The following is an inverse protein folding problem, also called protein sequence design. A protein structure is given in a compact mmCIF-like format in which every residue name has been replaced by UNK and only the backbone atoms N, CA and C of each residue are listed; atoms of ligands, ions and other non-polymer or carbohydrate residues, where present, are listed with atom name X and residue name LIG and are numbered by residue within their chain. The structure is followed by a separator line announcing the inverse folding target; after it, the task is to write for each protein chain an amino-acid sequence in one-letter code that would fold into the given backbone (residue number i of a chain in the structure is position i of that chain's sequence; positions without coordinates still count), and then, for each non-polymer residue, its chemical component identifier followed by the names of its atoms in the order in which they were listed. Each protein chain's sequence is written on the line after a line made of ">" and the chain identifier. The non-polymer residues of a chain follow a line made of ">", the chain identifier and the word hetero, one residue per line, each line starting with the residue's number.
data_IF_307878441929
#
_entry.id   IF_307878441929
#
_cell.length_a   1.000
_cell.length_b   1.000
_cell.length_c   1.000
_cell.angle_alpha   90.00
_cell.angle_beta   90.00
_cell.angle_gamma   90.00
#
_symmetry.space_group_name_H-M   'P 1'
#
loop_
_entity.id
_entity.type
_entity.pdbx_description
1 polymer ?
#
# COMPACT_ATOMS: atom_id res chain seq x y z
N UNK A 1 -17.32 -3.23 -27.38
CA UNK A 1 -16.21 -2.14 -27.31
C UNK A 1 -16.56 -0.77 -26.09
N UNK A 2 -16.54 -0.88 -25.05
CA UNK A 2 -16.83 0.29 -24.22
C UNK A 2 -16.37 1.79 -25.57
N UNK A 3 -17.18 2.72 -25.25
CA UNK A 3 -17.38 4.07 -26.14
C UNK A 3 -16.48 4.96 -25.54
N UNK A 4 -15.41 5.55 -25.96
CA UNK A 4 -14.28 6.54 -25.52
C UNK A 4 -14.74 7.59 -24.49
N UNK A 5 -16.21 8.09 -25.20
CA UNK A 5 -16.71 8.77 -24.24
C UNK A 5 -17.23 8.85 -23.02
N UNK A 6 -17.69 7.18 -22.70
CA UNK A 6 -18.30 6.85 -21.41
C UNK A 6 -16.86 6.50 -20.70
N UNK A 7 -15.79 6.10 -20.87
CA UNK A 7 -14.64 6.26 -20.00
C UNK A 7 -14.16 7.34 -19.56
N UNK A 8 -14.14 8.45 -20.44
CA UNK A 8 -13.63 9.86 -20.08
C UNK A 8 -14.82 10.55 -18.96
N UNK A 9 -16.09 9.92 -18.91
CA UNK A 9 -16.96 10.65 -18.05
C UNK A 9 -17.14 9.55 -16.91
N UNK A 10 -16.74 8.15 -16.64
CA UNK A 10 -16.36 7.34 -15.44
C UNK A 10 -15.31 8.06 -14.76
N UNK A 11 -14.11 8.46 -15.44
CA UNK A 11 -12.70 8.83 -14.71
C UNK A 11 -12.77 10.17 -14.51
N UNK A 12 -13.39 11.09 -14.98
CA UNK A 12 -13.97 12.35 -14.47
C UNK A 12 -14.86 12.95 -13.27
N UNK A 13 -15.64 11.75 -13.49
CA UNK A 13 -16.91 11.76 -12.49
C UNK A 13 -16.42 11.04 -11.19
N UNK A 14 -15.22 9.99 -11.51
CA UNK A 14 -14.57 9.25 -9.91
C UNK A 14 -13.42 10.54 -9.53
N UNK A 15 -12.79 11.03 -10.99
CA UNK A 15 -12.01 12.19 -9.93
C UNK A 15 -12.37 13.39 -9.11
N UNK A 16 -13.69 13.83 -9.85
CA UNK A 16 -14.71 15.02 -9.25
C UNK A 16 -14.96 14.46 -7.73
N UNK A 17 -15.40 12.96 -7.59
CA UNK A 17 -15.71 12.81 -6.54
C UNK A 17 -14.49 12.59 -5.23
N UNK A 18 -13.27 12.73 -5.63
CA UNK A 18 -12.51 12.27 -4.75
C UNK A 18 -11.76 13.44 -4.32
N UNK A 19 -12.07 14.45 -5.15
CA UNK A 19 -11.82 15.99 -5.13
C UNK A 19 -12.39 16.25 -4.05
N UNK A 20 -14.14 16.04 -4.27
CA UNK A 20 -14.74 16.81 -3.44
C UNK A 20 -14.17 16.38 -1.62
N UNK A 21 -14.21 14.72 -1.66
CA UNK A 21 -14.01 14.32 -0.65
C UNK A 21 -12.66 15.13 0.00
N UNK A 22 -11.59 15.36 -0.79
CA UNK A 22 -10.57 16.18 0.03
C UNK A 22 -10.73 17.99 0.00
N UNK A 23 -11.98 17.90 -0.16
CA UNK A 23 -12.33 19.36 0.10
C UNK A 23 -12.30 19.41 1.95
N UNK A 24 -12.92 18.51 2.96
CA UNK A 24 -13.07 18.23 4.20
C UNK A 24 -12.17 17.65 4.63
N UNK A 25 -10.52 18.35 4.10
CA UNK A 25 -9.22 17.89 5.40
C UNK A 25 -9.10 18.89 6.01
N UNK A 26 -8.33 19.13 7.01
CA UNK A 26 -7.39 19.65 7.44
C UNK A 26 -7.03 20.26 7.21
N UNK A 27 -6.85 22.27 7.75
CA UNK A 27 -5.14 22.48 6.94
C UNK A 27 -3.79 22.34 7.47
N UNK A 28 -3.42 22.33 6.33
CA UNK A 28 -1.80 21.70 6.31
C UNK A 28 -0.98 22.28 7.43
N UNK A 29 -0.42 21.60 8.39
CA UNK A 29 0.49 22.65 9.35
C UNK A 29 -0.21 23.00 10.52
N UNK A 30 -1.82 22.52 10.73
CA UNK A 30 -2.25 22.88 12.10
C UNK A 30 -2.24 21.77 12.98
N UNK A 31 -1.64 22.22 13.92
CA UNK A 31 -1.62 22.06 15.70
C UNK A 31 -2.29 20.99 16.11
N UNK A 32 -3.52 21.66 15.82
CA UNK A 32 -4.86 21.29 16.81
C UNK A 32 -5.93 20.43 16.02
N UNK A 33 -5.45 19.66 14.41
CA UNK A 33 -5.78 18.35 14.15
C UNK A 33 -5.54 17.19 15.40
N UNK A 34 -6.91 16.56 14.86
CA UNK A 34 -7.20 15.30 15.57
C UNK A 34 -5.80 14.48 15.10
N UNK A 35 -5.07 14.33 13.99
CA UNK A 35 -3.86 13.45 13.72
C UNK A 35 -2.85 13.99 14.56
N UNK A 36 -2.42 15.14 15.09
CA UNK A 36 -1.23 15.41 15.91
C UNK A 36 -1.85 15.31 17.11
N UNK A 37 -3.27 15.80 17.97
CA UNK A 37 -3.45 14.93 19.08
C UNK A 37 -2.82 14.03 19.76
N UNK A 38 -2.49 14.40 21.41
CA UNK A 38 -1.54 13.21 21.91
C UNK A 38 -2.40 11.81 22.28
N UNK A 39 -3.60 12.34 22.35
CA UNK A 39 -4.50 11.59 23.12
C UNK A 39 -6.24 11.21 22.19
N UNK A 40 -6.54 10.34 22.07
CA UNK A 40 -7.94 9.57 21.44
C UNK A 40 -8.84 10.10 22.13
N UNK A 41 -10.27 10.25 21.59
CA UNK A 41 -11.36 10.67 22.58
C UNK A 41 -11.89 9.93 23.59
N UNK A 42 -10.99 8.34 23.58
CA UNK A 42 -11.40 7.22 24.65
C UNK A 42 -9.84 7.40 25.82
N UNK A 43 -9.56 8.77 25.80
CA UNK A 43 -8.58 9.13 27.19
C UNK A 43 -7.29 8.67 26.51
N UNK A 44 -7.14 7.38 25.73
CA UNK A 44 -6.06 6.63 25.53
C UNK A 44 -4.84 7.00 24.52
N UNK A 45 -3.46 7.39 24.11
CA UNK A 45 -2.76 7.78 23.48
C UNK A 45 -2.92 7.57 22.37
N UNK A 46 -2.69 8.36 20.99
CA UNK A 46 -2.76 8.36 19.73
C UNK A 46 -1.61 7.33 19.46
N UNK A 47 -1.43 6.17 18.19
CA UNK A 47 -0.25 5.31 18.05
C UNK A 47 0.46 6.91 17.49
N UNK A 48 0.76 7.75 17.02
CA UNK A 48 1.60 8.63 16.18
C UNK A 48 2.29 9.25 17.55
N UNK A 49 1.47 9.67 19.03
CA UNK A 49 2.04 10.18 20.13
C UNK A 49 2.41 9.50 20.65
N UNK A 50 2.59 8.01 20.52
CA UNK A 50 3.06 6.62 21.80
C UNK A 50 4.26 6.40 21.28
N UNK A 51 4.48 6.12 19.61
CA UNK A 51 5.39 5.92 19.02
C UNK A 51 6.58 7.15 19.26
N UNK A 52 6.47 8.18 19.41
CA UNK A 52 6.97 9.45 19.18
C UNK A 52 7.96 9.08 20.87
N UNK A 53 6.95 8.85 21.79
CA UNK A 53 7.36 8.94 22.98
C UNK A 53 8.10 7.65 23.79
N UNK A 54 7.84 6.70 23.31
CA UNK A 54 8.02 5.19 23.58
C UNK A 54 8.87 4.59 22.36
N UNK A 55 8.83 4.45 21.56
CA UNK A 55 9.64 3.26 20.22
C UNK A 55 10.94 3.34 20.66
N UNK A 56 12.24 4.53 20.91
CA UNK A 56 13.12 3.81 21.59
C UNK A 56 13.26 3.24 22.68
N UNK A 57 12.54 3.28 23.78
CA UNK A 57 12.42 2.63 24.83
C UNK A 57 11.55 1.16 24.62
N UNK A 58 10.96 1.15 23.90
CA UNK A 58 10.48 -0.38 23.80
C UNK A 58 11.12 -1.19 23.14
N UNK A 59 11.92 -0.46 21.79
CA UNK A 59 12.36 -1.57 20.55
C UNK A 59 14.07 -1.32 20.39
N UNK A 60 14.43 0.08 21.11
CA UNK A 60 16.18 -0.26 21.55
C UNK A 60 16.80 0.33 20.36
N UNK A 61 15.75 0.69 18.87
CA UNK A 61 16.57 1.46 17.45
C UNK A 61 16.28 2.68 17.55
N UNK A 62 17.58 3.34 16.95
CA UNK A 62 17.26 4.96 16.97
C UNK A 62 15.70 5.54 16.12
N UNK A 63 16.40 4.87 14.80
CA UNK A 63 14.90 4.94 14.01
C UNK A 63 13.56 4.44 13.83
N UNK A 64 12.62 5.85 14.25
CA UNK A 64 11.09 5.24 14.73
C UNK A 64 10.69 4.81 13.82
N UNK A 65 10.66 4.88 12.22
CA UNK A 65 9.95 4.51 11.37
C UNK A 65 10.45 2.90 11.10
N UNK A 66 11.42 2.42 11.01
CA UNK A 66 12.21 1.04 11.23
C UNK A 66 11.10 0.57 12.21
N UNK A 67 10.60 1.28 13.77
CA UNK A 67 10.59 0.53 14.96
C UNK A 67 8.64 0.43 14.37
N UNK A 68 8.20 1.67 13.85
CA UNK A 68 6.93 1.58 13.61
C UNK A 68 6.52 0.29 12.43
N UNK A 69 7.64 0.18 11.46
CA UNK A 69 7.23 -0.59 10.30
C UNK A 69 7.74 -2.37 10.34
N UNK A 70 8.60 -2.83 11.62
CA UNK A 70 9.47 -3.42 11.90
C UNK A 70 8.94 -4.22 13.73
N UNK A 71 8.45 -3.63 14.71
CA UNK A 71 8.11 -3.76 15.67
C UNK A 71 6.02 -3.70 15.97
N UNK A 72 5.70 -2.61 15.56
CA UNK A 72 4.42 -2.07 15.94
C UNK A 72 3.67 -2.29 14.95
N UNK A 73 4.12 -2.36 13.58
CA UNK A 73 3.12 -2.93 11.94
C UNK A 73 3.46 -3.53 11.34
N UNK A 74 4.01 -5.17 11.46
CA UNK A 74 5.18 -5.60 11.45
C UNK A 74 4.56 -6.37 10.56
N UNK A 75 3.37 -7.11 11.04
CA UNK A 75 1.73 -7.58 9.84
C UNK A 75 1.53 -7.01 8.37
N UNK A 76 1.41 -5.32 8.49
CA UNK A 76 1.28 -5.13 7.52
C UNK A 76 2.88 -5.61 6.49
N UNK A 77 4.01 -5.00 7.19
CA UNK A 77 5.45 -5.17 6.31
C UNK A 77 5.03 -6.56 5.79
N UNK A 78 5.07 -7.64 7.13
CA UNK A 78 4.91 -9.44 6.56
C UNK A 78 4.14 -9.00 5.21
N UNK A 79 3.14 -9.05 5.30
CA UNK A 79 2.33 -8.64 4.20
C UNK A 79 2.75 -8.22 2.67
N UNK A 80 3.44 -7.83 2.88
CA UNK A 80 3.48 -6.79 1.36
C UNK A 80 5.44 -7.72 0.74
N UNK A 81 5.95 -8.25 1.89
CA UNK A 81 6.84 -9.23 1.82
C UNK A 81 6.16 -10.46 0.82
N UNK A 82 5.21 -10.91 1.85
CA UNK A 82 4.77 -12.24 0.98
C UNK A 82 3.97 -12.06 -0.55
N UNK A 83 3.36 -10.88 -0.90
CA UNK A 83 2.94 -10.54 -1.78
C UNK A 83 4.13 -10.43 -2.85
N UNK A 84 4.75 -9.45 -2.69
CA UNK A 84 6.06 -9.63 -3.70
C UNK A 84 6.73 -10.63 -3.97
N UNK A 85 7.11 -11.63 -2.74
CA UNK A 85 7.75 -13.56 -2.93
C UNK A 85 6.82 -14.11 -3.57
N UNK A 86 5.68 -14.18 -3.48
CA UNK A 86 4.31 -14.59 -4.16
C UNK A 86 4.73 -14.52 -6.21
N UNK A 87 4.60 -13.21 -6.28
CA UNK A 87 4.91 -12.75 -7.15
C UNK A 87 6.20 -12.94 -8.51
N UNK A 88 7.26 -13.21 -7.03
CA UNK A 88 8.65 -13.41 -7.75
C UNK A 88 8.53 -15.27 -8.14
N UNK A 89 7.93 -15.91 -7.18
CA UNK A 89 7.75 -17.23 -7.50
C UNK A 89 6.63 -17.64 -8.71
N UNK A 90 5.94 -16.81 -8.98
CA UNK A 90 4.85 -17.01 -10.44
C UNK A 90 5.84 -16.06 -11.64
N UNK A 91 6.90 -15.71 -11.38
CA UNK A 91 7.48 -15.20 -12.72
C UNK A 91 8.72 -16.13 -13.09
N UNK A 92 9.38 -16.90 -11.32
CA UNK A 92 10.63 -18.15 -11.85
C UNK A 92 9.68 -19.07 -13.04
N UNK A 93 8.24 -19.43 -12.01
CA UNK A 93 7.38 -20.93 -12.72
C UNK A 93 7.35 -20.63 -13.71
N UNK A 94 6.96 -19.14 -14.31
CA UNK A 94 6.20 -18.93 -15.96
C UNK A 94 7.99 -19.07 -16.72
N UNK A 95 8.65 -18.37 -16.58
CA UNK A 95 9.85 -18.57 -17.11
C UNK A 95 10.40 -19.70 -17.43
N UNK A 96 10.45 -20.83 -16.19
CA UNK A 96 11.42 -22.47 -16.12
C UNK A 96 9.75 -23.06 -17.26
N UNK A 97 9.10 -22.43 -17.33
CA UNK A 97 8.09 -23.50 -18.09
C UNK A 97 7.83 -23.84 -19.32
N UNK A 98 9.10 -23.25 -20.27
CA UNK A 98 9.37 -23.24 -21.54
C UNK A 98 9.05 -24.90 -21.79
N UNK A 99 7.81 -25.07 -22.46
CA UNK A 99 7.12 -26.21 -22.94
C UNK A 99 7.78 -25.80 -24.65
N UNK A 100 8.76 -26.58 -25.15
CA UNK A 100 9.23 -26.92 -26.58
C UNK A 100 7.58 -27.03 -27.65
N UNK A 101 7.29 -26.25 -28.23
CA UNK A 101 6.16 -26.19 -29.58
C UNK A 101 6.98 -27.37 -30.15
N UNK A 102 6.33 -28.55 -30.17
CA UNK A 102 6.58 -29.48 -31.37
C UNK A 102 6.39 -28.63 -32.46
N UNK A 103 7.84 -28.89 -33.25
CA UNK A 103 7.97 -28.71 -35.15
C UNK A 103 6.92 -30.05 -35.50
N UNK A 104 5.34 -29.26 -35.94
CA UNK A 104 4.83 -30.10 -37.18
C UNK A 104 5.98 -30.07 -38.23
N UNK A 105 6.59 -30.93 -38.54
CA UNK A 105 7.29 -30.98 -40.00
C UNK A 105 6.23 -31.06 -40.67
N UNK A 106 5.78 -30.14 -41.88
CA UNK A 106 5.23 -30.17 -42.71
C UNK A 106 5.68 -31.11 -43.76
N UNK A 107 4.97 -32.33 -43.60
CA UNK A 107 5.38 -33.49 -45.16
C UNK A 107 4.48 -32.63 -46.25
N UNK A 108 5.62 -31.96 -47.18
CA UNK A 108 5.50 -32.03 -48.97
C UNK A 108 4.68 -33.12 -49.29
N UNK A 109 3.54 -33.10 -49.79
CA UNK A 109 3.04 -34.63 -51.15
C UNK A 109 4.16 -34.56 -51.85
#
# INVERSE_FOLDING_TARGET
>A
MMNQGFKWVVLVGFAGLMAWGMWGLPDRGDLDTPMNEKTTITGSPTPAGHYIEKAYKEAKTPNIVTVVLGDYRSIDTLGEVVVVFTAGLILILLLTNRRRVPQTDGGDP
#
